data_IF_570846070273
#
_entry.id   IF_570846070273
#
_cell.length_a   1.000
_cell.length_b   1.000
_cell.length_c   1.000
_cell.angle_alpha   90.00
_cell.angle_beta   90.00
_cell.angle_gamma   90.00
#
_symmetry.space_group_name_H-M   'P 1'
#
loop_
_entity.id
_entity.type
_entity.pdbx_description
1 polymer ?
#
# COMPACT_ATOMS: atom_id res chain seq x y z
N UNK A 1 -4.97 -34.07 -1.24
CA UNK A 1 -5.41 -33.01 -0.31
C UNK A 1 -4.70 -33.07 1.09
N UNK A 2 -4.08 -31.89 1.48
CA UNK A 2 -3.67 -31.54 2.36
C UNK A 2 -4.35 -31.61 3.60
N UNK A 3 -4.38 -32.32 4.43
CA UNK A 3 -4.75 -32.66 5.92
C UNK A 3 -5.01 -31.52 5.94
N UNK A 4 -5.70 -31.86 7.59
CA UNK A 4 -6.25 -30.89 8.27
C UNK A 4 -4.98 -29.40 8.69
N UNK A 5 -4.12 -29.62 9.11
CA UNK A 5 -3.01 -28.80 9.11
C UNK A 5 -3.56 -27.77 8.32
N UNK A 6 -2.75 -28.15 6.30
CA UNK A 6 -3.59 -26.86 5.36
C UNK A 6 -4.65 -26.23 5.19
N UNK A 7 -5.97 -27.20 6.09
CA UNK A 7 -6.97 -26.59 5.95
C UNK A 7 -7.24 -25.32 6.54
N UNK A 8 -6.81 -25.53 8.10
CA UNK A 8 -6.81 -23.88 8.92
C UNK A 8 -5.63 -23.38 8.73
N UNK A 9 -4.67 -23.73 8.47
CA UNK A 9 -3.49 -22.72 7.68
C UNK A 9 -3.97 -22.04 6.17
N UNK A 10 -4.51 -22.36 5.44
CA UNK A 10 -5.59 -21.72 4.35
C UNK A 10 -7.34 -20.86 4.93
N UNK A 11 -7.76 -21.26 5.96
CA UNK A 11 -8.42 -20.74 6.50
C UNK A 11 -7.98 -19.04 6.94
N UNK A 12 -6.93 -19.47 7.94
CA UNK A 12 -6.46 -18.33 8.86
C UNK A 12 -5.61 -17.36 7.88
N UNK A 13 -4.99 -17.50 6.62
CA UNK A 13 -4.82 -16.76 5.49
C UNK A 13 -5.81 -16.22 4.89
N UNK A 14 -6.62 -17.00 4.21
CA UNK A 14 -8.05 -15.88 4.01
C UNK A 14 -8.73 -14.91 4.97
N UNK A 15 -9.23 -15.37 6.40
CA UNK A 15 -9.78 -14.81 6.95
C UNK A 15 -8.61 -13.38 7.40
N UNK A 16 -7.22 -13.47 7.52
CA UNK A 16 -6.23 -12.49 7.33
C UNK A 16 -6.42 -11.50 6.56
N UNK A 17 -6.57 -12.14 4.64
CA UNK A 17 -6.66 -11.23 3.93
C UNK A 17 -8.00 -10.25 4.05
N UNK A 18 -8.95 -11.00 4.14
CA UNK A 18 -10.04 -10.44 3.97
C UNK A 18 -10.47 -9.34 5.60
N UNK A 19 -9.83 -9.30 6.73
CA UNK A 19 -9.73 -8.04 7.46
C UNK A 19 -8.51 -7.34 7.05
N UNK A 20 -7.87 -8.00 6.54
CA UNK A 20 -6.31 -7.06 6.09
C UNK A 20 -6.83 -5.78 4.82
N UNK A 21 -7.61 -6.19 4.37
CA UNK A 21 -7.81 -5.59 3.24
C UNK A 21 -9.30 -4.29 3.40
N UNK A 22 -10.02 -4.96 4.06
CA UNK A 22 -11.42 -4.19 4.78
C UNK A 22 -10.83 -3.27 5.80
N UNK A 23 -9.93 -3.40 6.25
CA UNK A 23 -8.66 -2.44 7.33
C UNK A 23 -8.41 -1.42 6.93
N UNK A 24 -7.45 -2.33 5.33
CA UNK A 24 -6.61 -1.04 4.81
C UNK A 24 -7.18 -0.09 3.89
N UNK A 25 -8.59 -0.23 3.72
CA UNK A 25 -9.25 0.47 2.54
C UNK A 25 -9.88 1.63 3.93
N UNK A 26 -10.54 1.38 5.12
CA UNK A 26 -11.35 1.55 5.99
C UNK A 26 -10.48 2.56 6.98
N UNK A 27 -9.16 2.28 7.11
CA UNK A 27 -8.79 2.78 8.55
C UNK A 27 -7.48 3.72 7.46
N UNK A 28 -6.52 3.21 6.52
CA UNK A 28 -5.73 4.12 5.78
C UNK A 28 -6.46 5.64 5.50
N UNK A 29 -7.19 5.40 4.96
CA UNK A 29 -8.17 6.47 4.06
C UNK A 29 -8.15 7.81 4.68
N UNK A 30 -8.83 7.66 5.99
CA UNK A 30 -8.78 8.69 7.06
C UNK A 30 -7.40 8.85 7.57
N UNK A 31 -6.69 7.77 8.00
CA UNK A 31 -5.49 7.76 8.60
C UNK A 31 -4.56 8.91 7.71
N UNK A 32 -4.24 8.77 6.57
CA UNK A 32 -3.57 9.36 5.47
C UNK A 32 -4.27 10.88 5.21
N UNK A 33 -5.61 11.24 5.35
CA UNK A 33 -5.74 12.75 5.34
C UNK A 33 -6.06 13.10 6.63
N UNK A 34 -5.60 12.52 7.73
CA UNK A 34 -5.49 13.39 9.33
C UNK A 34 -3.38 13.30 9.64
N UNK A 35 -2.99 12.82 8.88
CA UNK A 35 -1.68 12.77 8.53
C UNK A 35 -1.40 13.85 8.06
N UNK A 36 -2.38 14.43 7.10
CA UNK A 36 -1.84 15.72 6.15
C UNK A 36 -1.22 15.80 4.82
N UNK A 37 -0.53 14.34 4.72
CA UNK A 37 -0.21 13.41 3.11
C UNK A 37 -0.68 14.73 2.02
N UNK A 38 0.34 15.53 1.89
CA UNK A 38 0.16 16.06 0.43
C UNK A 38 0.71 15.21 -0.68
N UNK A 39 -0.20 15.63 -2.03
CA UNK A 39 0.18 14.98 -3.20
C UNK A 39 1.41 15.24 -3.51
N UNK A 40 2.34 16.33 -2.95
CA UNK A 40 4.16 17.15 -3.25
C UNK A 40 4.45 16.14 -2.78
N UNK A 41 4.18 15.27 -1.52
CA UNK A 41 4.83 14.60 -1.02
C UNK A 41 4.67 12.63 -1.74
N UNK A 42 3.74 12.83 -2.31
CA UNK A 42 3.80 11.49 -2.98
C UNK A 42 4.74 11.62 -4.98
N UNK A 43 4.68 12.82 -4.91
CA UNK A 43 4.98 12.77 -6.50
C UNK A 43 6.73 13.54 -6.39
N UNK A 44 7.71 12.42 -6.77
CA UNK A 44 8.74 12.60 -6.89
C UNK A 44 9.21 13.65 -7.92
N UNK A 45 9.65 14.90 -7.12
CA UNK A 45 9.93 15.91 -8.26
C UNK A 45 10.66 15.72 -9.63
N UNK A 46 10.17 15.59 -10.70
CA UNK A 46 10.75 15.51 -12.35
C UNK A 46 12.11 16.03 -11.75
N UNK A 47 12.94 15.47 -12.06
CA UNK A 47 14.61 15.91 -12.26
C UNK A 47 14.38 16.75 -13.33
N UNK A 48 14.33 17.84 -14.01
CA UNK A 48 14.53 18.69 -15.02
C UNK A 48 16.30 18.23 -14.94
N UNK A 49 16.05 17.14 -16.28
CA UNK A 49 17.56 17.09 -16.89
C UNK A 49 17.88 18.31 -17.30
N UNK A 50 19.23 19.16 -16.75
CA UNK A 50 19.22 20.20 -16.87
C UNK A 50 20.91 19.70 -17.93
N UNK A 51 20.76 19.02 -18.70
CA UNK A 51 21.36 18.75 -20.22
C UNK A 51 21.45 20.29 -20.56
N UNK A 52 22.55 21.10 -20.48
CA UNK A 52 23.34 21.74 -21.08
C UNK A 52 23.26 22.08 -22.26
N UNK A 53 22.59 22.95 -22.67
CA UNK A 53 22.82 24.11 -23.65
C UNK A 53 24.19 24.56 -23.58
N UNK A 54 25.79 24.13 -23.74
CA UNK A 54 27.12 24.21 -23.70
C UNK A 54 27.26 24.33 -25.34
N UNK A 55 26.89 25.66 -25.66
CA UNK A 55 27.05 26.61 -27.33
C UNK A 55 28.72 26.68 -27.30
#
# INVERSE_FOLDING_TARGET
FGGEALHYFAVALTIGICFGIYSSVLVMAPLVRWLGVQREDLVKPIKERKDEAVV
#
